data_IF_245233185793
#
_entry.id   IF_245233185793
#
_cell.length_a   1.000
_cell.length_b   1.000
_cell.length_c   1.000
_cell.angle_alpha   90.00
_cell.angle_beta   90.00
_cell.angle_gamma   90.00
#
_symmetry.space_group_name_H-M   'P 1'
#
loop_
_entity.id
_entity.type
_entity.pdbx_description
1 polymer ?
#
# COMPACT_ATOMS: atom_id res chain seq x y z
N UNK A 1 -14.75 -10.74 19.56
CA UNK A 1 -14.72 -11.52 18.50
C UNK A 1 -14.11 -13.11 18.31
N UNK A 2 -14.70 -13.77 17.86
CA UNK A 2 -14.07 -15.20 18.36
C UNK A 2 -12.88 -15.23 17.47
N UNK A 3 -11.36 -15.75 18.25
CA UNK A 3 -10.43 -16.44 17.67
C UNK A 3 -11.02 -17.65 16.90
N UNK A 4 -11.90 -18.34 16.79
CA UNK A 4 -12.32 -19.83 16.25
C UNK A 4 -12.29 -19.49 14.57
N UNK A 5 -13.14 -18.35 14.25
CA UNK A 5 -12.93 -18.17 13.18
C UNK A 5 -11.82 -18.26 11.75
N UNK A 6 -11.41 -17.28 12.44
CA UNK A 6 -9.64 -16.90 11.62
C UNK A 6 -8.92 -18.31 11.74
N UNK A 7 -9.31 -19.41 12.55
CA UNK A 7 -8.72 -20.63 12.25
C UNK A 7 -8.79 -21.48 11.16
N UNK A 8 -10.10 -21.49 10.70
CA UNK A 8 -11.12 -22.26 10.29
C UNK A 8 -10.89 -22.09 8.52
N UNK A 9 -10.70 -20.63 8.26
CA UNK A 9 -10.20 -20.03 7.10
C UNK A 9 -8.50 -20.31 6.80
N UNK A 10 -7.68 -20.18 7.57
CA UNK A 10 -6.31 -20.58 7.43
C UNK A 10 -6.43 -22.50 7.42
N UNK A 11 -7.13 -23.01 7.88
CA UNK A 11 -7.31 -24.66 7.84
C UNK A 11 -7.61 -24.84 6.46
N UNK A 12 -8.51 -23.87 6.08
CA UNK A 12 -9.45 -24.32 4.57
C UNK A 12 -8.67 -23.72 3.68
N UNK A 13 -7.59 -22.62 3.70
CA UNK A 13 -6.35 -22.73 3.18
C UNK A 13 -5.32 -23.84 3.03
N UNK A 14 -5.17 -24.23 3.69
CA UNK A 14 -3.84 -25.46 3.76
C UNK A 14 -4.46 -26.67 3.26
N UNK A 15 -6.06 -26.55 3.56
CA UNK A 15 -6.49 -28.37 3.11
C UNK A 15 -6.34 -28.39 1.46
N UNK A 16 -6.88 -27.09 0.92
CA UNK A 16 -6.84 -27.28 -0.88
C UNK A 16 -5.44 -27.07 -1.07
N UNK A 17 -4.27 -27.11 -0.15
CA UNK A 17 -3.15 -27.29 -0.91
C UNK A 17 -2.66 -28.26 -0.89
N UNK A 18 -3.24 -29.42 -0.05
CA UNK A 18 -2.79 -30.78 0.12
C UNK A 18 -3.30 -31.89 -0.80
N UNK A 19 -4.43 -31.41 -1.76
CA UNK A 19 -4.99 -32.19 -2.69
C UNK A 19 -4.32 -32.32 -4.39
N UNK A 20 -3.23 -31.52 -4.83
CA UNK A 20 -2.73 -31.31 -5.59
C UNK A 20 -1.30 -31.27 -5.46
N UNK A 21 -0.39 -32.42 -4.87
CA UNK A 21 0.77 -32.72 -5.12
C UNK A 21 1.05 -34.00 -5.80
N UNK A 22 1.84 -33.47 -6.82
CA UNK A 22 2.42 -34.25 -8.08
C UNK A 22 3.42 -33.47 -7.57
N UNK A 23 4.37 -33.82 -6.72
CA UNK A 23 5.62 -33.85 -6.41
C UNK A 23 6.60 -34.11 -7.29
N UNK A 24 7.44 -33.18 -7.91
CA UNK A 24 8.12 -33.63 -9.34
C UNK A 24 9.45 -33.34 -8.69
N UNK A 25 10.38 -34.79 -8.46
CA UNK A 25 11.31 -34.51 -7.44
C UNK A 25 12.93 -33.70 -8.00
N UNK A 26 12.82 -33.33 -9.28
CA UNK A 26 13.97 -32.38 -10.23
C UNK A 26 14.11 -30.94 -10.19
N UNK A 27 13.44 -30.53 -9.28
CA UNK A 27 13.21 -28.78 -9.17
C UNK A 27 14.39 -28.57 -8.57
N UNK A 28 15.35 -27.29 -9.63
CA UNK A 28 16.65 -26.94 -8.39
C UNK A 28 16.27 -26.36 -7.39
N UNK A 29 17.02 -26.20 -6.57
CA UNK A 29 16.84 -25.44 -5.10
C UNK A 29 16.67 -24.25 -4.75
N UNK A 30 17.06 -23.51 -6.03
CA UNK A 30 16.82 -21.83 -5.75
C UNK A 30 16.18 -21.74 -7.41
N UNK A 31 14.90 -21.20 -7.07
CA UNK A 31 14.39 -20.19 -8.14
C UNK A 31 14.59 -18.63 -7.96
N UNK A 32 15.89 -17.89 -8.81
CA UNK A 32 15.79 -16.65 -7.98
C UNK A 32 14.75 -15.29 -8.57
N UNK A 33 13.89 -16.25 -9.43
CA UNK A 33 12.56 -15.17 -9.93
C UNK A 33 11.51 -15.34 -9.52
N UNK A 34 10.59 -14.54 -8.62
CA UNK A 34 9.80 -14.20 -8.55
C UNK A 34 8.78 -13.36 -9.64
N UNK A 35 8.02 -14.05 -10.44
CA UNK A 35 7.63 -13.29 -11.26
C UNK A 35 6.51 -14.31 -11.80
N UNK A 36 5.83 -14.09 -12.90
CA UNK A 36 4.88 -15.04 -13.50
C UNK A 36 4.89 -16.54 -13.23
N UNK A 37 6.08 -16.77 -13.17
CA UNK A 37 6.48 -18.24 -12.45
C UNK A 37 7.62 -17.82 -11.77
N UNK A 38 7.93 -18.07 -10.25
CA UNK A 38 8.99 -18.48 -9.69
C UNK A 38 9.37 -19.91 -9.93
N UNK A 39 9.03 -20.72 -10.72
CA UNK A 39 8.94 -21.85 -10.70
C UNK A 39 9.32 -22.50 -12.27
N UNK A 40 10.41 -23.34 -12.22
CA UNK A 40 10.87 -23.98 -13.01
C UNK A 40 10.06 -24.47 -14.29
N UNK A 41 9.79 -24.71 -15.50
CA UNK A 41 8.85 -25.38 -16.04
C UNK A 41 9.80 -26.75 -16.45
N UNK A 42 8.42 -27.57 -16.17
CA UNK A 42 9.03 -29.13 -16.51
C UNK A 42 7.95 -29.62 -17.83
N UNK A 43 8.54 -30.77 -18.50
CA UNK A 43 8.11 -31.07 -19.56
C UNK A 43 7.03 -32.38 -19.29
N UNK A 44 5.75 -32.49 -19.71
CA UNK A 44 5.01 -33.80 -19.54
C UNK A 44 5.54 -35.39 -18.85
N UNK A 45 6.56 -35.28 -19.18
CA UNK A 45 7.62 -36.15 -18.82
C UNK A 45 8.60 -36.28 -17.33
N UNK A 46 8.96 -34.97 -17.26
CA UNK A 46 9.35 -34.53 -16.03
C UNK A 46 10.43 -34.01 -16.36
N UNK A 47 11.10 -34.16 -17.79
CA UNK A 47 12.31 -33.57 -17.92
C UNK A 47 12.15 -31.91 -17.97
N UNK A 48 13.17 -30.98 -17.77
CA UNK A 48 13.56 -29.55 -17.50
C UNK A 48 12.73 -29.28 -18.96
N UNK A 49 11.87 -28.45 -19.03
CA UNK A 49 11.65 -27.78 -20.48
C UNK A 49 12.86 -27.15 -20.64
N UNK A 50 12.76 -27.62 -22.12
CA UNK A 50 14.23 -26.92 -22.61
C UNK A 50 14.08 -25.64 -22.87
N UNK A 51 15.35 -24.89 -22.91
CA UNK A 51 15.94 -23.47 -22.84
C UNK A 51 14.81 -23.15 -23.85
N UNK A 52 13.63 -22.23 -23.32
CA UNK A 52 12.89 -21.21 -24.60
C UNK A 52 13.30 -20.70 -25.48
N UNK A 53 14.01 -20.05 -26.60
CA UNK A 53 14.73 -19.91 -27.58
C UNK A 53 14.42 -18.15 -27.14
N UNK A 54 15.65 -17.64 -26.91
CA UNK A 54 15.71 -16.35 -25.85
C UNK A 54 15.88 -15.30 -26.84
N UNK A 55 15.19 -14.93 -27.02
CA UNK A 55 15.21 -13.53 -28.23
C UNK A 55 16.33 -12.67 -27.49
N UNK A 56 17.34 -12.02 -27.87
CA UNK A 56 18.24 -11.73 -27.22
C UNK A 56 17.21 -10.45 -27.18
N UNK A 57 17.67 -9.99 -25.12
CA UNK A 57 16.73 -9.07 -24.78
C UNK A 57 17.63 -8.24 -23.85
N UNK A 58 17.65 -7.20 -23.42
CA UNK A 58 18.87 -6.15 -23.22
C UNK A 58 18.38 -6.20 -21.46
N UNK A 59 17.01 -6.66 -21.07
CA UNK A 59 16.78 -6.78 -19.72
C UNK A 59 16.29 -8.22 -19.48
N UNK A 60 15.68 -8.71 -18.27
CA UNK A 60 16.92 -8.69 -17.21
C UNK A 60 18.00 -8.48 -17.58
N UNK A 61 19.07 -8.29 -16.77
CA UNK A 61 20.70 -8.70 -16.89
C UNK A 61 20.51 -9.94 -16.38
N UNK A 62 21.63 -10.54 -17.11
CA UNK A 62 21.49 -12.27 -16.45
C UNK A 62 20.23 -13.22 -17.14
N UNK A 63 19.13 -12.74 -17.22
CA UNK A 63 18.18 -13.33 -18.37
C UNK A 63 18.39 -14.53 -19.15
N UNK A 64 19.47 -14.08 -19.85
CA UNK A 64 19.71 -15.62 -20.61
C UNK A 64 20.14 -16.88 -19.78
N UNK A 65 20.87 -16.21 -18.85
CA UNK A 65 22.10 -17.45 -17.67
C UNK A 65 20.47 -17.99 -16.99
N UNK A 66 19.70 -17.09 -16.50
CA UNK A 66 18.31 -17.70 -16.00
C UNK A 66 17.34 -18.61 -16.96
N UNK A 67 17.76 -18.46 -18.09
CA UNK A 67 16.33 -19.07 -19.14
C UNK A 67 17.15 -20.23 -19.15
N UNK A 68 18.85 -20.09 -19.44
CA UNK A 68 19.56 -21.44 -19.95
C UNK A 68 19.33 -22.83 -18.64
N UNK A 69 19.06 -22.08 -17.54
CA UNK A 69 18.77 -23.12 -16.51
C UNK A 69 17.57 -23.55 -15.84
N UNK A 70 16.28 -23.11 -17.29
CA UNK A 70 14.82 -23.81 -16.93
C UNK A 70 14.05 -22.35 -16.52
N UNK A 71 14.57 -21.39 -16.16
CA UNK A 71 13.78 -20.33 -15.29
C UNK A 71 12.72 -19.57 -16.39
N UNK A 72 11.76 -19.72 -16.15
CA UNK A 72 10.38 -18.74 -17.00
C UNK A 72 10.38 -17.36 -16.13
N UNK A 73 11.05 -16.44 -16.94
CA UNK A 73 11.65 -14.81 -16.75
C UNK A 73 9.97 -14.31 -17.20
N UNK A 74 9.43 -13.05 -16.09
CA UNK A 74 8.48 -12.19 -17.08
C UNK A 74 8.89 -11.60 -18.11
N UNK A 75 7.92 -10.68 -18.65
CA UNK A 75 8.49 -9.75 -19.40
C UNK A 75 9.03 -8.71 -18.69
N UNK A 76 10.30 -7.90 -19.47
CA UNK A 76 10.88 -7.09 -18.42
C UNK A 76 10.16 -5.63 -18.12
N UNK A 77 9.11 -5.35 -18.83
CA UNK A 77 8.89 -3.48 -18.59
C UNK A 77 7.38 -4.46 -18.37
N UNK A 78 7.00 -3.33 -17.25
CA UNK A 78 5.49 -3.63 -16.41
C UNK A 78 4.68 -1.90 -16.36
N UNK A 79 2.97 -2.31 -16.81
CA UNK A 79 2.59 -0.69 -16.35
C UNK A 79 0.93 -1.37 -15.88
N UNK A 80 0.72 -0.99 -14.48
CA UNK A 80 -0.48 -1.41 -13.89
C UNK A 80 -1.09 -0.41 -13.55
N UNK A 81 -1.90 -0.23 -13.19
CA UNK A 81 -3.29 0.58 -12.37
C UNK A 81 -4.10 0.07 -11.67
N UNK A 82 -3.80 0.63 -10.13
CA UNK A 82 -4.15 0.11 -9.08
C UNK A 82 -5.04 1.16 -8.51
N UNK A 83 -6.11 0.48 -7.43
CA UNK A 83 -6.91 1.05 -6.29
C UNK A 83 -6.75 0.39 -4.97
N UNK A 84 -6.72 1.33 -3.91
CA UNK A 84 -5.94 0.71 -2.53
C UNK A 84 -7.37 1.80 -1.92
N UNK A 85 -8.34 0.90 -1.12
CA UNK A 85 -9.11 2.07 0.17
C UNK A 85 -8.42 1.17 1.35
N UNK A 86 -8.29 2.23 2.42
CA UNK A 86 -7.54 1.90 3.47
C UNK A 86 -8.01 2.72 4.43
N UNK A 87 -8.34 1.79 6.06
CA UNK A 87 -9.23 2.80 7.14
C UNK A 87 -8.06 2.47 8.22
N UNK A 88 -7.47 3.60 8.83
CA UNK A 88 -6.45 3.23 9.98
C UNK A 88 -7.03 4.55 10.85
N UNK A 89 -5.92 4.23 12.36
CA UNK A 89 -6.39 4.89 13.43
C UNK A 89 -4.80 5.72 13.13
N UNK A 90 -5.06 6.91 13.64
CA UNK A 90 -4.00 7.98 13.59
C UNK A 90 -3.80 8.59 15.11
N UNK A 91 -2.48 8.70 15.22
CA UNK A 91 -2.33 9.72 16.62
C UNK A 91 -1.57 10.94 15.98
N UNK A 92 -2.49 12.12 16.71
CA UNK A 92 -2.48 13.61 16.12
C UNK A 92 -1.06 14.02 17.42
N UNK A 93 0.26 14.39 17.14
CA UNK A 93 1.39 14.32 17.86
C UNK A 93 1.19 16.22 18.24
N UNK A 94 0.85 17.25 17.44
CA UNK A 94 0.43 18.36 17.69
C UNK A 94 -0.49 19.13 16.97
N UNK A 95 -1.17 20.23 17.46
CA UNK A 95 -2.32 21.30 16.51
C UNK A 95 -1.84 22.35 17.18
N UNK A 96 -0.92 23.41 16.14
CA UNK A 96 -0.12 24.82 16.55
C UNK A 96 -1.32 25.74 15.38
N UNK A 97 -1.40 26.71 16.07
CA UNK A 97 -2.34 27.87 15.34
C UNK A 97 -1.56 29.14 15.43
N UNK A 98 -1.13 29.81 14.19
CA UNK A 98 -0.29 31.04 13.97
C UNK A 98 -1.86 32.14 13.92
N UNK A 99 -2.00 33.43 14.18
CA UNK A 99 -2.61 34.53 14.15
C UNK A 99 -1.62 35.28 13.91
N UNK A 100 -2.02 36.10 12.16
CA UNK A 100 -1.60 36.78 11.60
C UNK A 100 -1.84 38.81 11.99
N UNK A 101 -2.70 38.88 12.68
CA UNK A 101 -2.67 39.85 13.12
C UNK A 101 -2.13 39.59 14.81
N UNK A 102 -1.43 40.77 15.02
CA UNK A 102 -0.60 41.29 16.40
C UNK A 102 -1.17 41.31 17.76
N UNK A 103 -2.63 41.43 17.34
CA UNK A 103 -3.13 41.61 18.52
C UNK A 103 -3.62 40.20 19.34
N UNK A 104 -4.15 39.32 18.40
CA UNK A 104 -4.69 37.71 18.67
C UNK A 104 -2.68 37.14 18.65
N UNK A 105 -1.55 37.43 18.65
CA UNK A 105 -0.53 36.78 18.64
C UNK A 105 0.03 36.20 19.84
N UNK A 106 -0.82 36.66 21.08
CA UNK A 106 -0.61 35.80 22.42
C UNK A 106 -1.27 34.73 22.29
N UNK A 107 -2.38 34.04 21.61
CA UNK A 107 -3.46 33.42 21.53
C UNK A 107 -2.54 32.29 21.24
N UNK A 108 -1.62 31.95 20.10
CA UNK A 108 -1.17 31.31 19.54
C UNK A 108 -0.61 30.59 21.21
N UNK A 109 -0.06 30.83 22.20
CA UNK A 109 0.58 29.68 23.37
C UNK A 109 -0.92 29.68 24.38
N UNK A 110 -1.86 30.03 24.25
CA UNK A 110 -3.04 30.00 24.83
C UNK A 110 -4.30 29.06 24.62
N UNK A 111 -4.00 28.78 23.04
CA UNK A 111 -5.15 28.08 22.70
C UNK A 111 -4.52 26.52 22.69
N UNK A 112 -5.34 25.69 23.22
CA UNK A 112 -4.81 24.35 23.60
C UNK A 112 -5.67 23.93 22.96
N UNK A 113 -5.40 22.67 22.30
CA UNK A 113 -6.48 21.55 21.52
C UNK A 113 -5.58 20.10 21.73
N UNK A 114 -6.44 19.56 22.41
CA UNK A 114 -6.09 18.05 22.64
C UNK A 114 -7.43 16.81 21.80
N UNK A 115 -6.54 15.92 20.71
CA UNK A 115 -7.14 15.56 19.87
C UNK A 115 -6.99 14.08 20.50
N UNK A 116 -8.44 13.56 20.57
CA UNK A 116 -8.52 12.38 21.13
C UNK A 116 -8.39 11.34 19.90
N UNK A 117 -9.42 10.44 19.76
CA UNK A 117 -8.71 8.88 18.77
C UNK A 117 -9.46 9.50 17.06
N UNK A 118 -8.14 9.40 16.78
CA UNK A 118 -8.69 10.03 15.19
C UNK A 118 -8.55 8.81 13.71
N UNK A 119 -9.33 8.86 13.56
CA UNK A 119 -9.81 8.18 12.38
C UNK A 119 -9.53 8.63 10.95
N UNK A 120 -8.68 7.95 9.74
CA UNK A 120 -8.33 7.92 8.96
C UNK A 120 -9.04 6.90 7.99
N UNK A 121 -10.00 7.82 6.66
CA UNK A 121 -10.24 6.84 5.56
C UNK A 121 -9.72 7.27 4.50
N UNK A 122 -8.78 6.58 3.89
CA UNK A 122 -8.30 7.05 2.22
C UNK A 122 -8.41 6.19 1.48
N UNK A 123 -8.59 7.29 0.10
CA UNK A 123 -8.67 6.10 -1.35
C UNK A 123 -7.34 6.53 -1.97
N UNK A 124 -6.68 5.77 -2.80
CA UNK A 124 -6.17 6.05 -3.72
C UNK A 124 -5.97 5.44 -5.25
N UNK A 125 -5.73 6.05 -6.08
CA UNK A 125 -5.43 5.06 -7.99
C UNK A 125 -4.22 5.56 -7.76
N UNK A 126 -3.39 4.93 -8.42
CA UNK A 126 -2.32 4.87 -8.95
C UNK A 126 -1.74 4.11 -10.48
N UNK A 127 -1.06 4.60 -10.75
CA UNK A 127 -0.48 4.39 -12.25
C UNK A 127 1.04 3.85 -11.67
N UNK A 128 1.64 2.85 -12.00
CA UNK A 128 2.87 2.21 -11.90
C UNK A 128 3.74 1.47 -13.06
N UNK A 129 4.49 2.20 -13.33
CA UNK A 129 5.54 1.70 -14.45
C UNK A 129 6.98 1.16 -13.71
N UNK A 130 6.94 0.15 -14.30
CA UNK A 130 8.18 -1.14 -13.59
C UNK A 130 9.07 -1.67 -15.09
N UNK A 131 10.56 -2.00 -14.26
CA UNK A 131 11.53 -2.82 -14.91
C UNK A 131 12.03 -4.43 -14.51
N UNK A 132 11.83 -4.86 -14.46
CA UNK A 132 13.27 -6.47 -14.12
C UNK A 132 14.61 -6.06 -14.53
N UNK A 133 15.19 -4.87 -13.83
CA UNK A 133 16.70 -4.95 -13.78
C UNK A 133 17.46 -6.25 -13.72
N UNK A 134 16.88 -6.93 -12.69
CA UNK A 134 17.82 -8.32 -12.83
C UNK A 134 16.53 -9.24 -12.64
N UNK A 135 16.97 -10.55 -12.77
CA UNK A 135 15.79 -11.71 -12.77
C UNK A 135 15.16 -11.71 -11.24
N UNK A 136 15.51 -11.18 -10.05
CA UNK A 136 15.50 -11.19 -8.93
C UNK A 136 14.86 -9.62 -8.63
N UNK A 137 14.96 -8.67 -9.50
CA UNK A 137 15.19 -7.47 -8.76
C UNK A 137 14.14 -6.62 -9.77
N UNK A 138 13.31 -6.24 -9.52
CA UNK A 138 12.11 -5.19 -10.03
C UNK A 138 12.52 -3.64 -9.54
N UNK A 139 12.25 -3.00 -10.08
CA UNK A 139 12.59 -1.32 -9.98
C UNK A 139 11.32 -0.60 -10.18
N UNK A 140 10.34 0.46 -9.89
CA UNK A 140 9.58 1.06 -10.42
C UNK A 140 9.22 2.26 -10.05
N UNK A 141 8.37 3.04 -10.66
CA UNK A 141 8.24 4.07 -10.11
C UNK A 141 6.45 4.71 -10.14
N UNK A 142 5.99 5.39 -9.38
CA UNK A 142 4.65 5.55 -9.39
C UNK A 142 4.00 6.38 -9.42
N UNK A 143 2.81 7.35 -9.44
CA UNK A 143 2.37 8.39 -9.90
C UNK A 143 0.47 8.35 -9.97
N UNK A 144 0.01 9.17 -9.02
CA UNK A 144 -1.65 8.89 -8.60
C UNK A 144 -1.75 10.14 -7.74
N UNK A 145 -3.63 9.92 -7.53
CA UNK A 145 -4.06 10.48 -7.22
C UNK A 145 -4.64 10.23 -5.57
N UNK A 146 -4.95 10.61 -4.10
CA UNK A 146 -5.02 10.22 -3.19
C UNK A 146 -6.18 11.09 -2.63
N UNK A 147 -7.18 10.59 -2.00
CA UNK A 147 -8.26 11.86 -1.39
C UNK A 147 -8.33 10.69 -0.03
N UNK A 148 -8.97 11.29 1.21
CA UNK A 148 -9.21 10.53 2.30
C UNK A 148 -10.09 11.99 3.03
N UNK A 149 -10.40 11.12 4.79
CA UNK A 149 -11.01 12.15 5.49
C UNK A 149 -10.20 12.05 6.57
N UNK A 150 -10.12 12.16 7.64
CA UNK A 150 -9.55 12.03 8.97
C UNK A 150 -10.79 12.63 9.84
N UNK A 151 -11.11 11.72 10.18
CA UNK A 151 -12.13 12.03 11.62
C UNK A 151 -11.76 11.71 12.95
N UNK A 152 -11.64 13.16 13.76
CA UNK A 152 -11.08 13.39 15.24
C UNK A 152 -12.25 13.52 16.10
N UNK A 153 -12.53 12.77 17.65
CA UNK A 153 -13.04 14.01 18.76
C UNK A 153 -11.98 14.89 19.21
N UNK A 154 -12.59 15.98 19.29
CA UNK A 154 -11.21 17.01 20.10
C UNK A 154 -11.79 17.11 21.33
N UNK A 155 -10.92 16.40 21.79
CA UNK A 155 -11.28 16.08 23.41
C UNK A 155 -11.11 17.99 24.56
N UNK A 156 -10.57 18.31 24.12
CA UNK A 156 -11.00 19.53 24.80
C UNK A 156 -10.25 20.77 24.08
N UNK A 157 -10.95 21.62 23.48
CA UNK A 157 -10.35 23.05 23.03
C UNK A 157 -10.71 24.03 23.54
N UNK A 158 -9.56 24.51 24.37
CA UNK A 158 -9.66 26.24 25.16
C UNK A 158 -8.88 27.24 24.31
N UNK A 159 -9.64 28.02 24.00
CA UNK A 159 -8.94 29.73 23.69
C UNK A 159 -9.63 30.82 24.45
N UNK A 160 -8.62 31.79 24.25
CA UNK A 160 -8.67 32.85 25.06
C UNK A 160 -10.24 33.28 25.12
N UNK A 161 -10.74 34.04 26.06
CA UNK A 161 -11.78 34.37 26.36
C UNK A 161 -13.15 33.51 26.22
N UNK A 162 -12.77 32.04 26.31
CA UNK A 162 -13.89 31.34 26.53
C UNK A 162 -13.89 31.23 27.70
N UNK A 163 -15.10 31.15 28.48
CA UNK A 163 -15.58 30.85 29.57
C UNK A 163 -15.15 29.41 30.11
N UNK A 164 -15.63 28.40 29.50
CA UNK A 164 -15.24 27.57 30.32
C UNK A 164 -14.30 26.47 28.80
N UNK A 165 -13.82 25.56 28.79
CA UNK A 165 -13.03 24.53 27.52
C UNK A 165 -14.26 23.81 26.86
N UNK A 166 -14.21 23.94 25.50
CA UNK A 166 -15.26 22.93 24.51
C UNK A 166 -14.42 21.24 24.78
N UNK A 167 -15.45 20.58 24.88
CA UNK A 167 -15.20 19.24 25.26
C UNK A 167 -16.27 18.46 23.94
N UNK A 168 -15.35 17.11 23.66
CA UNK A 168 -15.61 16.23 22.57
C UNK A 168 -15.77 16.68 21.39
N UNK A 169 -15.64 17.72 20.74
CA UNK A 169 -15.81 18.16 19.67
C UNK A 169 -15.82 17.36 18.41
N UNK A 170 -16.41 16.77 17.48
CA UNK A 170 -16.57 16.15 16.52
C UNK A 170 -15.86 17.04 15.28
N UNK A 171 -14.52 16.73 14.88
CA UNK A 171 -14.11 17.32 13.59
C UNK A 171 -13.53 16.44 12.59
N UNK A 172 -13.78 17.14 11.49
CA UNK A 172 -13.33 16.20 9.71
C UNK A 172 -12.38 16.80 9.52
N UNK A 173 -11.60 16.21 8.64
CA UNK A 173 -10.64 16.87 7.97
C UNK A 173 -10.89 16.18 6.79
N UNK A 174 -11.07 16.93 5.32
CA UNK A 174 -11.27 15.98 3.97
C UNK A 174 -9.89 16.65 3.23
N UNK A 175 -9.01 15.74 2.89
CA UNK A 175 -7.83 16.12 1.58
C UNK A 175 -8.19 15.14 0.49
N UNK A 176 -6.93 15.87 -0.70
CA UNK A 176 -6.74 15.20 -1.94
C UNK A 176 -5.50 15.83 -2.27
N UNK A 177 -4.59 15.32 -2.99
CA UNK A 177 -3.54 15.42 -3.28
C UNK A 177 -3.24 14.56 -4.49
N UNK A 178 -1.58 14.67 -4.88
CA UNK A 178 -1.20 13.70 -6.34
C UNK A 178 0.02 13.42 -5.42
N UNK A 179 -0.22 12.07 -5.47
CA UNK A 179 1.14 10.78 -4.95
C UNK A 179 2.32 10.49 -6.10
N UNK A 180 2.98 10.08 -5.76
CA UNK A 180 4.16 10.15 -6.57
C UNK A 180 5.54 9.81 -5.86
N UNK A 181 6.15 8.49 -6.56
CA UNK A 181 7.35 7.90 -5.85
C UNK A 181 7.72 7.19 -6.49
N UNK A 182 8.48 5.79 -5.60
CA UNK A 182 9.13 4.88 -6.35
C UNK A 182 9.45 3.61 -5.14
N UNK A 183 9.99 2.34 -5.90
CA UNK A 183 10.24 1.13 -5.08
C UNK A 183 11.21 0.12 -5.54
N UNK A 184 11.15 -0.75 -4.98
CA UNK A 184 12.25 -1.84 -5.46
C UNK A 184 11.49 -2.83 -5.08
N UNK A 185 11.37 -4.62 -5.91
CA UNK A 185 10.66 -5.42 -5.06
C UNK A 185 11.92 -6.65 -5.99
N UNK A 186 12.13 -7.48 -4.35
CA UNK A 186 13.30 -8.59 -4.47
C UNK A 186 12.10 -9.27 -4.52
N UNK A 187 12.74 -10.39 -5.11
CA UNK A 187 12.02 -11.48 -5.16
C UNK A 187 12.85 -13.17 -5.50
N UNK A 188 12.09 -14.04 -4.90
CA UNK A 188 13.02 -15.45 -4.92
C UNK A 188 11.77 -16.53 -5.24
N UNK A 189 12.23 -17.65 -5.04
CA UNK A 189 11.47 -18.86 -5.04
C UNK A 189 12.40 -20.04 -4.74
N UNK A 190 11.20 -21.14 -3.93
CA UNK A 190 11.98 -22.34 -4.45
C UNK A 190 11.11 -23.40 -4.57
N UNK A 191 10.74 -24.67 -5.49
CA UNK A 191 10.05 -25.08 -6.16
C UNK A 191 8.41 -24.06 -6.43
N UNK A 192 7.56 -24.46 -5.39
CA UNK A 192 6.32 -23.59 -5.79
C UNK A 192 6.04 -22.51 -4.63
N UNK A 193 6.77 -22.64 -3.65
CA UNK A 193 6.83 -21.62 -2.97
C UNK A 193 7.57 -20.02 -3.24
N UNK A 194 7.38 -19.12 -2.56
CA UNK A 194 8.18 -17.81 -3.12
C UNK A 194 8.11 -16.59 -2.24
N UNK A 195 9.25 -16.19 -2.02
CA UNK A 195 9.19 -14.79 -1.43
C UNK A 195 9.29 -13.29 -1.77
N UNK A 196 8.81 -12.37 -1.64
CA UNK A 196 9.02 -11.17 -1.91
C UNK A 196 9.17 -9.92 -0.83
N UNK A 197 10.13 -9.02 -1.20
CA UNK A 197 10.01 -7.90 -0.16
C UNK A 197 10.32 -6.95 -0.96
N UNK A 198 8.66 -6.23 -0.67
CA UNK A 198 8.80 -5.26 -1.69
C UNK A 198 8.61 -3.79 -0.49
N UNK A 199 9.90 -2.23 -0.87
CA UNK A 199 9.87 -1.75 -0.39
C UNK A 199 9.84 -0.22 -1.01
N UNK A 200 9.49 0.89 -0.77
CA UNK A 200 8.79 2.11 -1.71
C UNK A 200 8.87 3.25 -0.54
N UNK A 201 8.97 3.75 -1.42
CA UNK A 201 8.67 5.43 -0.79
C UNK A 201 7.68 6.37 -1.86
N UNK A 202 7.18 6.91 -1.13
CA UNK A 202 5.70 7.74 -1.72
C UNK A 202 5.94 9.14 -0.73
N UNK A 203 5.14 10.09 -1.67
CA UNK A 203 4.75 11.51 -1.39
C UNK A 203 3.64 11.88 -1.76
N UNK A 204 2.83 12.68 -1.28
CA UNK A 204 1.51 13.14 -1.58
C UNK A 204 1.36 14.39 -1.28
N UNK A 205 1.57 15.55 -2.16
CA UNK A 205 1.22 16.43 -1.75
C UNK A 205 -0.40 16.95 -2.26
N UNK A 206 -0.30 17.76 -1.19
CA UNK A 206 -2.08 18.08 -0.62
C UNK A 206 -2.46 19.17 -1.65
N UNK A 207 -3.51 19.15 -2.22
CA UNK A 207 -4.33 20.43 -3.22
C UNK A 207 -5.26 21.42 -2.28
N UNK A 208 -5.74 21.35 -1.54
CA UNK A 208 -6.16 22.32 -0.59
C UNK A 208 -5.05 23.02 0.71
N UNK A 209 -4.55 21.99 1.43
CA UNK A 209 -3.54 22.19 2.27
C UNK A 209 -2.11 22.82 1.87
N UNK A 210 -1.53 23.58 2.51
CA UNK A 210 -0.59 23.48 2.16
C UNK A 210 0.45 22.43 3.45
N UNK A 211 0.67 21.45 3.11
CA UNK A 211 0.63 19.79 3.41
C UNK A 211 1.61 19.08 2.79
N UNK A 212 2.15 17.75 3.44
CA UNK A 212 2.51 17.08 2.56
C UNK A 212 1.96 15.31 3.63
N UNK A 213 1.92 14.64 2.79
CA UNK A 213 2.25 13.21 3.01
C UNK A 213 3.53 11.91 2.92
N UNK A 214 4.23 11.87 3.81
CA UNK A 214 5.13 10.92 3.36
C UNK A 214 4.84 9.30 3.82
N UNK A 215 5.26 8.36 3.23
CA UNK A 215 4.84 7.15 3.27
C UNK A 215 6.40 6.35 3.02
N UNK A 216 6.88 5.30 3.91
CA UNK A 216 7.88 4.27 3.58
C UNK A 216 6.84 3.04 4.00
N UNK A 217 7.02 2.49 3.06
CA UNK A 217 6.19 0.96 2.96
C UNK A 217 7.26 -0.20 2.83
N UNK A 218 6.74 -1.28 3.31
CA UNK A 218 8.11 -2.47 3.72
C UNK A 218 7.13 -3.20 3.67
N UNK A 219 7.22 -4.47 2.54
CA UNK A 219 6.35 -5.26 2.31
C UNK A 219 6.52 -7.26 2.06
N UNK A 220 7.18 -7.66 2.95
CA UNK A 220 7.71 -8.86 2.93
C UNK A 220 6.32 -9.76 2.79
N UNK A 221 6.59 -10.93 2.09
CA UNK A 221 5.30 -11.89 1.39
C UNK A 221 6.19 -13.13 1.39
N UNK A 222 5.34 -14.38 1.92
CA UNK A 222 5.76 -15.92 1.59
C UNK A 222 4.51 -16.03 0.81
N UNK A 223 4.56 -16.78 0.13
CA UNK A 223 3.53 -17.65 -0.98
C UNK A 223 3.49 -18.76 -1.80
N UNK A 224 2.86 -19.33 -1.81
CA UNK A 224 2.45 -20.63 -3.06
C UNK A 224 1.92 -20.07 -4.35
N UNK A 225 2.64 -20.71 -5.63
CA UNK A 225 1.97 -20.92 -6.71
C UNK A 225 1.52 -21.96 -7.47
N UNK A 226 0.32 -22.11 -7.60
CA UNK A 226 -0.14 -23.14 -8.50
C UNK A 226 -0.30 -23.08 -9.47
N UNK A 227 -0.44 -24.25 -10.42
CA UNK A 227 -0.33 -24.00 -12.00
C UNK A 227 -1.69 -25.09 -12.63
N UNK A 228 -2.37 -24.02 -13.33
CA UNK A 228 -3.31 -24.71 -13.72
C UNK A 228 -3.30 -25.13 -15.35
N UNK A 229 -4.16 -26.03 -15.93
CA UNK A 229 -4.37 -25.50 -17.45
C UNK A 229 -4.87 -24.66 -18.43
N UNK A 230 -4.23 -24.21 -19.47
CA UNK A 230 -4.91 -22.95 -20.06
C UNK A 230 -6.07 -22.70 -19.80
N UNK A 231 -6.77 -21.61 -18.84
CA UNK A 231 -8.22 -20.97 -19.38
C UNK A 231 -8.72 -20.36 -20.31
N UNK A 232 -7.31 -19.85 -21.34
CA UNK A 232 -7.58 -19.50 -22.46
C UNK A 232 -6.45 -20.34 -23.21
N UNK A 233 -7.37 -20.79 -24.82
CA UNK A 233 -6.53 -21.65 -25.69
C UNK A 233 -5.54 -20.88 -26.05
N UNK A 234 -4.37 -21.42 -26.16
CA UNK A 234 -2.60 -20.76 -26.83
C UNK A 234 -2.13 -19.53 -25.86
N UNK A 235 -2.50 -19.43 -24.70
CA UNK A 235 -2.26 -18.52 -23.83
C UNK A 235 -1.25 -18.92 -22.48
N UNK A 236 -0.80 -20.34 -22.66
CA UNK A 236 0.09 -20.94 -21.50
C UNK A 236 -0.89 -21.01 -20.74
N UNK A 237 0.11 -22.09 -19.49
CA UNK A 237 -0.43 -22.35 -18.33
C UNK A 237 -1.27 -20.73 -18.02
N UNK A 238 -2.15 -21.72 -16.88
CA UNK A 238 -2.84 -20.13 -15.92
C UNK A 238 -2.51 -20.73 -14.62
N UNK A 239 -1.75 -19.09 -13.69
CA UNK A 239 -0.67 -19.62 -12.46
C UNK A 239 -1.54 -18.35 -11.21
N UNK A 240 -1.68 -19.12 -10.54
CA UNK A 240 -2.86 -18.73 -8.70
C UNK A 240 -1.65 -18.48 -8.02
N UNK A 241 -1.10 -17.39 -7.64
CA UNK A 241 -0.14 -16.99 -6.73
C UNK A 241 -0.88 -16.76 -5.58
N UNK A 242 -0.66 -17.50 -4.61
CA UNK A 242 -1.52 -16.80 -3.26
C UNK A 242 0.18 -16.44 -2.11
N UNK A 243 -0.63 -15.55 -0.98
CA UNK A 243 0.78 -15.29 -0.30
C UNK A 243 0.02 -14.80 1.20
N UNK A 244 0.80 -15.05 2.49
CA UNK A 244 0.27 -14.12 3.30
C UNK A 244 1.93 -13.04 3.45
N UNK A 245 1.74 -11.83 4.07
CA UNK A 245 2.44 -10.81 4.40
C UNK A 245 2.50 -10.20 5.46
N UNK A 246 3.40 -9.62 5.91
CA UNK A 246 3.05 -8.83 6.79
C UNK A 246 3.21 -6.81 6.06
N UNK A 247 2.66 -5.75 6.30
CA UNK A 247 3.39 -4.65 6.37
C UNK A 247 3.59 -3.50 6.92
N UNK A 248 4.78 -3.12 7.00
CA UNK A 248 5.21 -2.15 7.72
C UNK A 248 4.79 -0.98 7.31
N UNK A 249 4.62 0.31 7.74
CA UNK A 249 4.39 1.33 7.14
C UNK A 249 5.10 2.53 8.00
N UNK A 250 5.32 3.44 7.58
CA UNK A 250 6.09 4.92 8.51
C UNK A 250 5.06 5.78 7.83
N UNK A 251 4.66 6.11 8.66
CA UNK A 251 3.66 7.94 7.82
C UNK A 251 3.55 9.18 8.76
N UNK A 252 4.19 9.94 8.20
CA UNK A 252 4.43 11.19 8.38
C UNK A 252 3.38 12.41 7.80
N UNK A 253 2.42 12.33 8.59
CA UNK A 253 1.26 13.40 8.03
C UNK A 253 1.52 14.56 8.33
N UNK A 254 1.41 15.99 7.45
CA UNK A 254 1.71 17.38 8.25
C UNK A 254 0.51 17.93 7.20
N UNK A 255 -0.25 18.58 8.14
CA UNK A 255 -1.61 19.33 7.52
C UNK A 255 -1.07 21.17 7.84
N UNK A 256 -1.68 22.20 6.91
CA UNK A 256 -0.82 23.02 7.25
C UNK A 256 -2.13 23.79 6.19
N UNK A 257 -2.67 25.26 6.38
CA UNK A 257 -3.84 25.66 6.34
C UNK A 257 -4.28 26.88 6.59
N UNK A 258 -5.36 27.33 6.17
CA UNK A 258 -5.79 28.53 6.67
C UNK A 258 -7.11 27.85 7.36
N UNK A 259 -7.43 27.97 8.46
CA UNK A 259 -8.91 27.82 9.37
C UNK A 259 -9.78 28.21 8.71
N UNK A 260 -9.94 29.83 7.62
CA UNK A 260 -10.95 30.04 7.50
C UNK A 260 -11.55 28.70 5.89
N UNK A 261 -10.45 27.70 5.54
CA UNK A 261 -11.14 26.41 4.38
C UNK A 261 -11.57 25.17 5.72
N UNK A 262 -11.61 25.26 6.56
CA UNK A 262 -11.97 24.41 7.17
C UNK A 262 -13.25 24.89 7.84
N UNK A 263 -14.32 23.31 7.64
CA UNK A 263 -15.82 23.52 8.21
C UNK A 263 -15.64 23.16 9.92
N UNK A 264 -15.93 24.09 10.57
CA UNK A 264 -15.68 24.22 11.88
C UNK A 264 -16.87 24.01 12.56
N UNK A 265 -16.88 22.99 13.34
CA UNK A 265 -18.33 22.94 14.17
C UNK A 265 -19.05 23.75 15.00
N UNK A 266 -20.35 24.08 15.05
CA UNK A 266 -21.12 25.45 15.45
C UNK A 266 -20.63 26.13 16.53
N UNK A 267 -19.73 25.32 17.83
CA UNK A 267 -19.53 25.31 18.85
C UNK A 267 -18.32 25.69 18.85
N UNK A 268 -17.94 26.40 17.91
CA UNK A 268 -16.69 26.89 17.62
C UNK A 268 -16.85 28.04 16.87
N UNK A 269 -18.24 28.94 17.04
CA UNK A 269 -18.60 30.04 16.83
C UNK A 269 -17.57 31.36 16.57
N UNK A 270 -16.49 31.27 18.17
CA UNK A 270 -16.41 32.12 18.22
C UNK A 270 -14.76 32.09 17.31
N UNK A 271 -14.07 31.20 16.99
CA UNK A 271 -13.36 31.17 15.81
C UNK A 271 -14.09 31.45 14.92
N UNK A 272 -15.06 31.38 14.20
CA UNK A 272 -15.80 31.46 12.96
C UNK A 272 -15.98 33.50 12.77
N UNK A 273 -16.04 34.42 14.17
CA UNK A 273 -15.93 34.94 14.55
C UNK A 273 -14.58 36.02 14.10
N UNK A 274 -13.45 35.33 14.79
CA UNK A 274 -11.94 36.06 14.86
C UNK A 274 -11.47 35.38 13.41
N UNK A 275 -12.00 34.16 12.63
CA UNK A 275 -11.26 34.36 11.30
C UNK A 275 -11.97 35.38 10.50
N UNK A 276 -12.78 36.40 10.77
CA UNK A 276 -13.35 37.16 10.01
C UNK A 276 -12.53 38.85 10.00
N UNK A 277 -11.91 38.66 11.05
CA UNK A 277 -10.56 39.86 11.13
C UNK A 277 -9.34 39.58 11.14
N UNK A 278 -8.99 38.13 11.46
CA UNK A 278 -7.72 37.86 11.18
C UNK A 278 -7.61 36.41 10.49
N UNK A 279 -6.62 36.25 9.43
CA UNK A 279 -6.01 34.90 9.01
C UNK A 279 -5.17 34.23 10.24
N UNK A 280 -6.14 32.91 10.20
CA UNK A 280 -5.96 32.12 11.51
C UNK A 280 -4.83 30.75 10.69
N UNK A 281 -3.87 30.84 10.59
CA UNK A 281 -3.31 29.43 10.58
C UNK A 281 -2.73 27.99 11.05
N UNK A 282 -3.22 26.68 10.48
CA UNK A 282 -2.82 25.73 11.52
C UNK A 282 -1.93 24.95 10.71
N UNK A 283 -0.87 24.29 12.12
CA UNK A 283 -0.28 23.16 11.88
C UNK A 283 -0.27 21.81 12.33
N UNK A 284 -0.71 20.62 11.81
CA UNK A 284 -1.25 19.59 12.25
C UNK A 284 -0.65 18.75 12.38
N UNK A 285 0.53 17.94 12.99
CA UNK A 285 1.79 16.99 12.71
C UNK A 285 0.67 15.76 13.08
N UNK A 286 1.21 14.42 12.52
CA UNK A 286 -0.01 13.02 13.09
C UNK A 286 1.13 11.96 12.16
N UNK A 287 1.05 11.05 12.96
CA UNK A 287 1.33 9.61 12.46
C UNK A 287 0.65 8.65 12.95
N UNK A 288 0.89 7.44 12.59
CA UNK A 288 0.04 6.36 12.55
C UNK A 288 0.06 5.51 13.79
N UNK A 289 -1.00 5.25 14.12
CA UNK A 289 -0.93 4.55 15.85
C UNK A 289 0.02 3.12 15.58
N UNK A 290 -0.03 2.27 14.53
CA UNK A 290 0.71 1.08 14.49
C UNK A 290 1.42 0.92 12.77
N UNK A 291 2.39 0.54 13.48
CA UNK A 291 3.34 0.47 11.77
C UNK A 291 3.06 -0.59 11.37
N UNK A 292 2.70 -1.81 11.90
CA UNK A 292 2.35 -2.63 11.47
C UNK A 292 1.82 -3.62 11.01
N UNK A 293 1.34 -4.42 9.64
CA UNK A 293 -0.28 -4.81 9.96
C UNK A 293 0.30 -6.19 9.14
N UNK A 294 -1.18 -7.37 9.03
CA UNK A 294 -1.39 -8.13 8.23
C UNK A 294 -1.69 -8.24 6.49
N UNK A 295 -0.91 -8.73 6.29
CA UNK A 295 -1.82 -8.82 4.44
C UNK A 295 -1.89 -10.52 4.35
N UNK A 296 -2.57 -10.50 3.58
CA UNK A 296 -3.43 -11.75 2.59
C UNK A 296 -3.57 -11.36 1.20
N UNK A 297 -2.93 -11.84 0.10
CA UNK A 297 -3.19 -11.44 -1.26
C UNK A 297 -3.27 -12.61 -2.11
N UNK A 298 -3.73 -12.43 -3.35
CA UNK A 298 -3.57 -13.12 -4.68
C UNK A 298 -3.20 -12.58 -5.58
N UNK A 299 -2.67 -13.25 -6.50
CA UNK A 299 -2.71 -13.11 -7.93
C UNK A 299 -2.88 -14.34 -9.23
N UNK A 300 -3.30 -14.02 -9.93
CA UNK A 300 -4.24 -14.58 -11.31
C UNK A 300 -3.43 -13.70 -12.46
N UNK A 301 -2.64 -14.88 -13.19
CA UNK A 301 -1.93 -14.14 -14.58
C UNK A 301 -3.09 -15.15 -15.49
N UNK A 302 -3.70 -13.97 -16.06
CA UNK A 302 -4.96 -14.48 -16.79
C UNK A 302 -4.61 -14.62 -18.59
N UNK A 303 -3.36 -14.10 -18.72
CA UNK A 303 -2.55 -13.93 -19.87
C UNK A 303 -1.70 -14.07 -19.36
N UNK A 304 0.05 -14.52 -20.20
CA UNK A 304 1.07 -14.08 -20.64
C UNK A 304 1.25 -12.94 -20.01
N UNK A 305 0.80 -12.00 -20.47
CA UNK A 305 0.79 -10.31 -20.79
C UNK A 305 0.03 -9.76 -19.62
N UNK A 306 -0.91 -10.52 -18.86
CA UNK A 306 -2.17 -9.92 -18.08
C UNK A 306 -2.43 -10.10 -16.78
N UNK A 307 -2.33 -9.61 -15.96
CA UNK A 307 -2.35 -10.05 -14.37
C UNK A 307 -3.50 -9.31 -13.86
N UNK A 308 -3.71 -9.93 -12.56
CA UNK A 308 -4.90 -9.37 -11.65
C UNK A 308 -4.23 -9.57 -10.64
N UNK A 309 -4.17 -8.70 -9.10
CA UNK A 309 -3.43 -8.93 -8.03
C UNK A 309 -4.32 -8.19 -7.02
N UNK A 310 -5.28 -8.96 -6.11
CA UNK A 310 -5.71 -8.41 -5.00
C UNK A 310 -4.80 -8.95 -3.63
N UNK A 311 -5.00 -7.65 -2.52
CA UNK A 311 -4.29 -7.87 -1.19
C UNK A 311 -5.32 -7.00 -0.27
N UNK A 312 -5.93 -7.76 1.00
CA UNK A 312 -6.64 -7.78 1.86
C UNK A 312 -5.56 -7.16 3.16
N UNK A 313 -5.53 -6.25 3.76
CA UNK A 313 -5.03 -6.07 5.11
C UNK A 313 -5.59 -5.93 6.32
N UNK A 314 -5.57 -6.60 7.01
CA UNK A 314 -5.74 -7.10 8.24
C UNK A 314 -5.49 -6.26 9.83
N UNK A 315 -5.86 -6.82 10.77
CA UNK A 315 -5.50 -6.48 12.03
C UNK A 315 -5.44 -5.26 12.74
N UNK A 316 -4.23 -4.20 12.44
CA UNK A 316 -4.58 -2.84 12.81
C UNK A 316 -5.07 -1.59 12.31
N UNK A 317 -5.00 -1.98 10.65
CA UNK A 317 -5.84 -1.42 9.43
C UNK A 317 -6.33 -2.15 8.58
N UNK A 318 -7.41 -2.14 8.08
CA UNK A 318 -8.22 -2.40 7.30
C UNK A 318 -7.92 -2.03 5.97
N UNK A 319 -7.57 -2.67 5.02
CA UNK A 319 -7.31 -2.14 3.46
C UNK A 319 -7.30 -3.18 2.63
N UNK A 320 -7.47 -2.86 1.15
CA UNK A 320 -8.09 -3.54 -0.13
C UNK A 320 -7.41 -2.73 -0.77
N UNK A 321 -6.36 -3.44 -1.64
CA UNK A 321 -5.84 -3.35 -3.15
C UNK A 321 -6.15 -4.31 -3.75
N UNK A 322 -6.50 -3.55 -5.15
CA UNK A 322 -6.61 -3.80 -6.37
C UNK A 322 -5.70 -3.65 -7.81
N UNK A 323 -4.70 -4.53 -8.58
CA UNK A 323 -4.53 -3.93 -9.50
C UNK A 323 -4.24 -4.70 -10.70
N UNK A 324 -4.40 -4.21 -11.90
CA UNK A 324 -4.30 -4.91 -12.81
C UNK A 324 -3.06 -4.64 -13.74
N UNK A 325 -2.37 -5.77 -14.34
CA UNK A 325 -1.13 -5.13 -14.75
C UNK A 325 -0.90 -6.11 -16.44
N UNK A 326 -0.17 -5.13 -17.04
CA UNK A 326 0.29 -5.07 -18.27
C UNK A 326 1.66 -5.25 -18.21
N UNK A 327 2.03 -6.32 -19.22
CA UNK A 327 3.76 -6.67 -19.23
C UNK A 327 3.98 -6.67 -20.52
N UNK A 328 5.25 -6.29 -20.96
CA UNK A 328 6.07 -6.15 -22.38
C UNK A 328 7.29 -6.36 -22.73
#
# INVERSE_FOLDING_TARGET
>A
MNFTNTSKLLAAALCLATSYSYADSERPLFSLTMTESGVQQTNNDGSLAGATKSESRILPIWGDAARAKGYDLPEPFGASYSYMNLRQDIVVDSIKFEFTNPIFKPWEKQTIVNAGKTREKSETHMLKLDSWVLPFLNVYGVYGKTKGTSKTNLDTVYAPGAYEPWKNLPFELNFKGKTFGGGITLAGGYNQFFATLDTNYTRTNLDILDGDISALVITPRVGYEFVFEPLLAGQGNTKVQVWVGAMYQDITQRFKGNVSNLDLPPELALFDMIKKQTDIKFDVEQHLAHKWNNTLGARIEVTRNFNILSEVGFGNRNSFFISGEFRF
#
